data_IF_982257163086
#
_entry.id   IF_982257163086
#
_cell.length_a   1.000
_cell.length_b   1.000
_cell.length_c   1.000
_cell.angle_alpha   90.00
_cell.angle_beta   90.00
_cell.angle_gamma   90.00
#
_symmetry.space_group_name_H-M   'P 1'
#
loop_
_entity.id
_entity.type
_entity.pdbx_description
1 polymer ?
#
# COMPACT_ATOMS: atom_id res chain seq x y z
N UNK A 1 -11.35 -4.11 -29.06
CA UNK A 1 -10.00 -4.80 -28.12
C UNK A 1 -11.03 -6.04 -27.45
N UNK A 2 -9.96 -7.04 -27.30
CA UNK A 2 -10.37 -8.09 -26.93
C UNK A 2 -10.64 -8.39 -25.38
N UNK A 3 -11.15 -9.27 -24.65
CA UNK A 3 -10.70 -9.55 -23.31
C UNK A 3 -9.61 -9.66 -22.77
N UNK A 4 -8.40 -10.21 -23.60
CA UNK A 4 -7.72 -10.37 -22.90
C UNK A 4 -6.92 -8.93 -22.86
N UNK A 5 -6.62 -8.21 -24.02
CA UNK A 5 -6.42 -6.83 -23.96
C UNK A 5 -7.44 -5.85 -23.12
N UNK A 6 -8.22 -6.08 -22.51
CA UNK A 6 -8.61 -5.06 -21.80
C UNK A 6 -8.54 -5.69 -20.46
N UNK A 7 -8.31 -7.17 -19.85
CA UNK A 7 -7.97 -7.30 -18.65
C UNK A 7 -6.19 -6.54 -18.52
N UNK A 8 -5.11 -7.08 -19.86
CA UNK A 8 -3.94 -6.31 -19.61
C UNK A 8 -3.78 -4.85 -19.65
N UNK A 9 -4.94 -4.18 -20.00
CA UNK A 9 -5.02 -2.95 -19.98
C UNK A 9 -5.03 -2.30 -18.57
N UNK A 10 -6.38 -2.91 -17.95
CA UNK A 10 -6.61 -2.65 -16.21
C UNK A 10 -5.43 -2.85 -15.21
N UNK A 11 -4.67 -3.96 -15.57
CA UNK A 11 -3.84 -4.76 -14.86
C UNK A 11 -3.00 -3.62 -14.94
N UNK A 12 -2.25 -2.99 -16.20
CA UNK A 12 -1.12 -2.15 -16.26
C UNK A 12 -1.55 -0.63 -15.48
N UNK A 13 -3.18 -0.33 -15.85
CA UNK A 13 -3.69 1.21 -14.85
C UNK A 13 -3.27 0.56 -12.97
N UNK A 14 -3.79 -0.46 -13.11
CA UNK A 14 -3.44 -0.49 -11.36
C UNK A 14 -1.98 -0.47 -10.90
N UNK A 15 -1.12 -0.81 -11.98
CA UNK A 15 0.48 -0.77 -11.68
C UNK A 15 0.88 0.75 -11.83
N UNK A 16 0.61 1.59 -12.40
CA UNK A 16 0.41 3.01 -12.42
C UNK A 16 -0.20 3.39 -11.32
N UNK A 17 -0.79 2.99 -10.91
CA UNK A 17 -1.74 3.70 -9.74
C UNK A 17 -0.72 3.86 -8.79
N UNK A 18 -0.66 2.38 -8.21
CA UNK A 18 0.32 2.20 -7.13
C UNK A 18 1.90 2.69 -7.09
N UNK A 19 2.65 3.13 -8.57
CA UNK A 19 4.08 3.67 -8.91
C UNK A 19 3.60 4.87 -8.44
N UNK A 20 2.24 5.41 -8.53
CA UNK A 20 2.18 6.80 -9.16
C UNK A 20 2.13 7.65 -7.06
N UNK A 21 1.08 6.44 -6.50
CA UNK A 21 1.22 6.88 -5.30
C UNK A 21 2.69 7.00 -4.11
N UNK A 22 3.29 5.18 -4.79
CA UNK A 22 4.92 5.51 -4.25
C UNK A 22 5.37 6.47 -4.01
N UNK A 23 5.27 7.28 -5.50
CA UNK A 23 6.05 8.62 -5.49
C UNK A 23 6.04 9.54 -5.00
N UNK A 24 4.34 9.18 -4.70
CA UNK A 24 3.73 10.77 -3.76
C UNK A 24 4.23 10.62 -2.50
N UNK A 25 4.06 9.48 -1.83
CA UNK A 25 4.14 8.91 -0.70
C UNK A 25 6.11 9.43 -0.08
N UNK A 26 6.89 9.32 -1.24
CA UNK A 26 8.35 9.74 -1.62
C UNK A 26 8.34 11.43 -1.04
N UNK A 27 7.64 11.68 -1.93
CA UNK A 27 7.98 13.71 -1.91
C UNK A 27 7.70 13.97 -0.80
N UNK A 28 6.63 13.39 -0.23
CA UNK A 28 5.95 14.00 1.14
C UNK A 28 7.38 13.53 2.38
N UNK A 29 8.01 12.49 2.38
CA UNK A 29 8.77 11.68 3.05
C UNK A 29 10.06 13.03 2.84
N UNK A 30 10.58 12.97 1.66
CA UNK A 30 11.64 14.32 1.10
C UNK A 30 11.26 15.44 1.44
N UNK A 31 9.96 15.89 1.85
CA UNK A 31 10.01 17.34 2.15
C UNK A 31 9.85 17.25 3.78
N UNK A 32 9.47 16.24 4.42
CA UNK A 32 9.40 16.25 5.92
C UNK A 32 11.04 16.09 6.42
N UNK A 33 11.68 15.18 5.49
CA UNK A 33 13.08 15.29 5.85
C UNK A 33 13.69 16.79 5.90
N UNK A 34 13.40 17.23 4.40
CA UNK A 34 14.47 18.88 4.50
C UNK A 34 13.92 19.71 5.82
N UNK A 35 12.23 19.86 6.30
CA UNK A 35 11.94 20.34 7.13
C UNK A 35 12.69 20.31 8.68
N UNK A 36 12.71 18.65 8.73
CA UNK A 36 13.41 18.26 10.28
C UNK A 36 14.89 18.69 9.69
N UNK A 37 15.70 18.69 8.91
CA UNK A 37 16.88 18.81 8.68
C UNK A 37 16.98 20.69 9.21
N UNK A 38 16.15 21.11 8.59
CA UNK A 38 16.36 22.66 9.05
C UNK A 38 15.95 22.77 10.02
N UNK A 39 15.37 22.83 11.12
CA UNK A 39 14.70 22.08 12.76
C UNK A 39 16.26 21.96 12.90
N UNK A 40 16.78 20.75 12.73
CA UNK A 40 18.08 20.33 13.45
C UNK A 40 19.06 21.22 13.32
N UNK A 41 19.18 21.80 11.92
CA UNK A 41 20.06 23.04 12.03
C UNK A 41 20.28 24.20 12.85
N UNK A 42 19.00 24.63 12.37
CA UNK A 42 18.55 26.12 13.28
C UNK A 42 18.67 25.49 14.82
N UNK A 43 18.72 24.20 15.69
CA UNK A 43 19.20 24.08 16.79
C UNK A 43 20.38 24.84 17.40
N UNK A 44 20.17 24.74 18.66
CA UNK A 44 21.92 25.29 19.25
C UNK A 44 22.93 24.14 19.65
N UNK A 45 24.03 24.48 19.08
CA UNK A 45 25.25 23.16 18.72
C UNK A 45 25.18 22.17 20.38
N UNK A 46 24.99 23.13 21.14
CA UNK A 46 24.63 22.56 22.50
C UNK A 46 23.49 22.54 23.53
N UNK A 47 22.66 21.66 22.48
CA UNK A 47 20.95 21.84 23.00
C UNK A 47 21.19 21.19 24.18
N UNK A 48 20.72 21.59 25.47
CA UNK A 48 20.64 21.39 26.70
C UNK A 48 19.42 20.56 27.01
N UNK A 49 19.27 20.65 27.85
CA UNK A 49 17.85 19.84 28.75
C UNK A 49 16.48 20.60 28.15
N UNK A 50 16.62 21.90 28.65
CA UNK A 50 15.30 22.63 28.57
C UNK A 50 15.27 22.67 27.47
N UNK A 51 16.26 22.67 26.44
CA UNK A 51 15.69 23.02 24.85
C UNK A 51 15.09 21.31 23.73
N UNK A 52 15.79 20.42 24.50
CA UNK A 52 14.73 19.09 23.85
C UNK A 52 13.37 18.72 23.87
N UNK A 53 12.40 19.37 24.52
CA UNK A 53 11.05 18.92 24.52
C UNK A 53 10.86 20.27 23.68
N UNK A 54 10.70 21.43 23.16
CA UNK A 54 10.64 22.25 22.13
C UNK A 54 10.87 21.66 21.00
N UNK A 55 12.40 21.18 20.58
CA UNK A 55 12.86 20.34 19.28
C UNK A 55 12.33 19.27 19.12
N UNK A 56 11.60 18.53 20.13
CA UNK A 56 10.72 17.01 19.78
C UNK A 56 9.57 17.68 19.24
N UNK A 57 8.97 18.86 19.90
CA UNK A 57 7.85 19.02 19.84
C UNK A 57 7.70 19.88 18.09
N UNK A 58 8.42 20.59 17.82
CA UNK A 58 8.47 21.15 16.85
C UNK A 58 8.83 19.89 15.48
N UNK A 59 9.81 19.15 15.60
CA UNK A 59 9.46 17.27 14.60
C UNK A 59 8.61 16.74 14.56
N UNK A 60 7.75 16.52 16.12
CA UNK A 60 6.59 16.04 16.28
C UNK A 60 5.39 16.72 15.15
N UNK A 61 5.29 18.26 15.29
CA UNK A 61 4.53 18.72 14.50
C UNK A 61 4.78 18.13 12.63
N UNK A 62 6.16 18.24 12.08
CA UNK A 62 5.96 18.02 11.06
C UNK A 62 5.87 16.51 10.83
N UNK A 63 5.86 15.54 11.39
CA UNK A 63 5.56 13.96 11.04
C UNK A 63 4.33 14.24 11.24
N UNK A 64 3.65 14.52 12.14
CA UNK A 64 1.66 14.63 12.54
C UNK A 64 1.02 15.05 11.13
N UNK A 65 1.50 16.35 10.18
CA UNK A 65 1.19 16.69 9.06
C UNK A 65 1.87 16.14 8.19
N UNK A 66 2.68 15.23 8.23
CA UNK A 66 3.19 14.30 7.40
C UNK A 66 2.45 13.07 7.33
N UNK A 67 2.15 12.50 8.72
CA UNK A 67 1.33 11.46 8.69
C UNK A 67 -0.14 11.44 8.03
N UNK A 68 -0.77 12.63 8.39
CA UNK A 68 -2.25 13.45 7.82
C UNK A 68 -2.25 13.46 6.14
N UNK A 69 -1.16 14.04 5.75
CA UNK A 69 -0.80 14.12 4.15
C UNK A 69 -1.08 13.02 3.74
N UNK A 70 -0.05 12.03 3.83
CA UNK A 70 0.17 10.50 3.39
C UNK A 70 -1.20 9.74 3.70
N UNK A 71 -1.82 10.19 4.63
CA UNK A 71 -2.96 8.82 4.69
C UNK A 71 -4.49 9.80 4.34
N UNK A 72 -3.83 10.46 3.59
CA UNK A 72 -5.23 11.61 2.84
C UNK A 72 -4.96 11.15 1.58
N UNK A 73 -3.51 11.18 0.83
CA UNK A 73 -3.29 11.05 -0.14
C UNK A 73 -3.57 9.35 -0.73
N UNK A 74 -3.21 8.38 0.28
CA UNK A 74 -3.83 6.91 0.09
C UNK A 74 -5.01 6.60 0.39
N UNK A 75 -5.65 7.06 1.02
CA UNK A 75 -7.33 6.83 0.78
C UNK A 75 -7.90 7.56 -0.32
N UNK A 76 -7.50 8.46 -0.98
CA UNK A 76 -7.97 8.66 -2.35
C UNK A 76 -7.47 7.37 -3.42
N UNK A 77 -6.24 7.05 -2.90
CA UNK A 77 -6.22 6.00 -3.97
C UNK A 77 -6.50 4.50 -3.98
N UNK A 78 -6.96 4.20 -3.05
CA UNK A 78 -7.47 3.34 -2.41
C UNK A 78 -9.05 3.29 -3.13
N UNK A 79 -9.66 4.22 -3.10
CA UNK A 79 -10.90 4.25 -3.49
C UNK A 79 -10.74 3.97 -5.21
N UNK A 80 -9.75 4.76 -5.60
CA UNK A 80 -9.67 4.60 -6.88
C UNK A 80 -9.07 3.00 -7.29
N UNK A 81 -8.31 2.43 -6.54
CA UNK A 81 -8.09 0.93 -6.45
C UNK A 81 -9.45 0.01 -6.84
N UNK A 82 -10.09 0.74 -5.75
CA UNK A 82 -11.42 -0.19 -5.97
C UNK A 82 -12.42 0.30 -6.83
N UNK A 83 -12.14 0.96 -7.32
CA UNK A 83 -13.35 1.51 -8.87
C UNK A 83 -12.82 0.52 -9.73
N UNK A 84 -11.17 0.66 -9.88
CA UNK A 84 -10.82 0.23 -11.29
C UNK A 84 -10.75 -1.14 -10.99
N UNK A 85 -10.55 -1.64 -9.80
CA UNK A 85 -10.69 -3.34 -9.37
C UNK A 85 -11.97 -3.57 -9.82
N UNK A 86 -13.09 -3.49 -9.85
CA UNK A 86 -14.24 -3.38 -10.24
C UNK A 86 -14.52 -3.42 -11.57
N UNK A 87 -13.91 -2.31 -12.39
CA UNK A 87 -13.83 -1.63 -13.91
C UNK A 87 -13.22 -2.55 -14.00
N UNK A 88 -12.46 -3.63 -14.07
CA UNK A 88 -11.84 -4.71 -14.55
C UNK A 88 -12.74 -5.44 -15.31
N UNK A 89 -13.19 -6.36 -14.58
CA UNK A 89 -14.75 -7.31 -15.32
C UNK A 89 -15.47 -6.67 -16.00
N UNK A 90 -16.04 -5.47 -15.74
CA UNK A 90 -16.96 -4.68 -16.60
C UNK A 90 -16.68 -4.88 -18.01
N UNK A 91 -15.41 -4.35 -18.21
CA UNK A 91 -14.38 -3.85 -19.15
C UNK A 91 -13.90 -5.48 -20.05
N UNK A 92 -14.12 -6.47 -19.29
CA UNK A 92 -13.44 -7.95 -19.81
C UNK A 92 -14.72 -8.17 -20.49
N UNK A 93 -15.66 -8.40 -19.41
CA UNK A 93 -17.73 -8.96 -19.88
C UNK A 93 -17.96 -7.94 -21.34
N UNK A 94 -17.71 -7.09 -21.56
CA UNK A 94 -18.21 -6.10 -22.59
C UNK A 94 -17.38 -6.41 -23.64
N UNK A 95 -16.44 -6.51 -24.25
CA UNK A 95 -15.10 -6.92 -24.57
C UNK A 95 -15.59 -8.35 -25.12
N UNK A 96 -16.09 -8.98 -24.48
CA UNK A 96 -16.76 -10.32 -24.80
C UNK A 96 -17.92 -10.29 -25.73
N UNK A 97 -18.41 -9.06 -26.40
CA UNK A 97 -20.18 -8.88 -26.66
C UNK A 97 -21.13 -9.17 -25.25
N UNK A 98 -20.61 -8.94 -24.06
CA UNK A 98 -21.75 -9.56 -23.06
C UNK A 98 -22.22 -7.78 -22.71
N UNK A 99 -23.61 -8.06 -22.62
CA UNK A 99 -24.21 -6.74 -22.44
C UNK A 99 -24.76 -6.96 -21.02
N UNK A 100 -24.41 -6.59 -19.77
CA UNK A 100 -25.13 -6.89 -17.99
C UNK A 100 -25.08 -5.39 -17.47
N UNK A 101 -26.06 -5.59 -16.95
CA UNK A 101 -26.37 -4.61 -15.77
C UNK A 101 -25.94 -4.98 -14.59
N UNK A 102 -24.70 -4.61 -13.85
CA UNK A 102 -24.32 -5.15 -12.37
C UNK A 102 -24.83 -3.99 -12.02
N UNK A 103 -25.31 -4.73 -10.00
CA UNK A 103 -25.24 -3.85 -8.93
C UNK A 103 -24.50 -3.20 -8.47
N UNK A 104 -24.56 -1.96 -7.73
CA UNK A 104 -23.61 -1.16 -7.47
C UNK A 104 -22.73 -2.20 -6.10
N UNK A 105 -21.19 -2.02 -6.05
CA UNK A 105 -20.61 -2.54 -4.94
C UNK A 105 -20.96 -2.36 -3.75
N UNK A 106 -20.95 -3.21 -2.98
CA UNK A 106 -20.98 -2.36 -1.35
C UNK A 106 -19.58 -2.29 -1.02
N UNK A 107 -20.05 -1.08 -0.37
CA UNK A 107 -18.40 -0.15 -0.13
C UNK A 107 -18.24 -0.24 1.58
N UNK A 108 -19.36 -0.86 2.27
CA UNK A 108 -18.82 -1.18 3.71
C UNK A 108 -17.54 -1.75 3.63
N UNK A 109 -16.69 -2.83 3.23
CA UNK A 109 -15.79 -3.42 3.09
C UNK A 109 -14.48 -2.26 3.01
N UNK A 110 -14.59 -1.74 1.86
CA UNK A 110 -13.89 -0.47 1.46
C UNK A 110 -13.78 0.52 2.80
N UNK A 111 -14.70 0.71 3.41
CA UNK A 111 -14.53 1.47 4.30
C UNK A 111 -13.86 1.37 5.73
N UNK A 112 -14.36 -0.45 5.56
CA UNK A 112 -12.91 -0.54 6.66
C UNK A 112 -11.51 -0.61 6.21
N UNK A 113 -11.30 -1.17 4.82
CA UNK A 113 -9.86 -1.37 4.28
C UNK A 113 -9.34 0.84 4.58
N UNK A 114 -10.43 1.22 3.93
CA UNK A 114 -9.40 2.48 3.94
C UNK A 114 -9.33 3.68 5.62
N UNK A 115 -10.06 2.93 6.58
CA UNK A 115 -9.65 3.21 7.78
C UNK A 115 -8.14 2.34 8.55
N UNK A 116 -8.29 1.49 7.96
CA UNK A 116 -6.95 0.10 8.20
C UNK A 116 -5.50 1.43 7.39
N UNK A 117 -6.14 1.21 6.53
CA UNK A 117 -4.66 1.86 5.62
C UNK A 117 -4.37 2.89 6.45
N UNK A 118 -5.44 3.98 6.49
CA UNK A 118 -4.82 5.60 6.96
C UNK A 118 -4.69 5.26 8.46
N UNK A 119 -4.76 4.25 9.38
CA UNK A 119 -4.30 4.02 10.58
C UNK A 119 -3.22 3.54 10.60
N UNK A 120 -2.31 2.58 9.88
CA UNK A 120 -1.47 2.24 9.49
C UNK A 120 -0.27 3.22 8.88
N UNK A 121 -0.55 4.25 7.89
CA UNK A 121 0.61 5.16 7.76
C UNK A 121 0.31 6.04 8.72
N UNK A 122 -0.22 6.77 9.74
CA UNK A 122 -0.39 7.32 11.04
C UNK A 122 0.51 6.60 11.48
N UNK A 123 0.31 5.00 12.01
CA UNK A 123 1.58 4.50 13.29
C UNK A 123 2.96 5.14 12.29
N UNK A 124 2.86 4.75 11.40
CA UNK A 124 4.18 4.75 10.74
C UNK A 124 4.89 6.47 11.03
N UNK A 125 4.17 7.07 11.01
CA UNK A 125 4.66 8.56 10.94
C UNK A 125 5.17 8.85 12.70
N UNK A 126 4.42 8.21 13.48
CA UNK A 126 4.54 8.47 15.15
C UNK A 126 5.42 7.37 15.37
N UNK A 127 5.40 6.10 14.74
CA UNK A 127 7.31 5.32 15.21
C UNK A 127 8.31 6.25 15.02
N UNK A 128 8.69 6.93 13.19
CA UNK A 128 9.40 7.46 13.11
C UNK A 128 9.77 8.61 14.28
N UNK A 129 8.64 9.26 15.15
CA UNK A 129 8.86 10.42 15.57
C UNK A 129 9.26 9.88 17.14
N UNK A 130 8.99 8.23 17.69
CA UNK A 130 9.12 7.85 18.57
C UNK A 130 11.14 7.37 18.20
N UNK A 131 11.43 7.19 17.25
CA UNK A 131 12.55 6.91 17.27
C UNK A 131 13.54 7.91 16.99
N UNK A 132 12.93 9.50 16.23
CA UNK A 132 14.20 10.58 16.35
C UNK A 132 14.52 10.86 17.90
N UNK A 133 12.77 10.80 18.56
CA UNK A 133 13.02 11.20 19.88
C UNK A 133 14.28 10.33 20.68
N UNK A 134 14.54 9.14 19.90
CA UNK A 134 15.38 7.91 20.79
C UNK A 134 16.90 8.82 20.84
N UNK A 135 17.02 8.90 19.30
CA UNK A 135 18.52 9.85 18.64
C UNK A 135 18.70 10.89 19.13
N UNK A 136 17.78 11.86 19.60
CA UNK A 136 17.92 13.48 19.76
C UNK A 136 18.09 12.93 21.83
N UNK A 137 17.23 12.54 22.70
CA UNK A 137 17.70 11.90 23.67
C UNK A 137 19.39 11.34 23.74
N UNK A 138 20.18 10.19 22.75
CA UNK A 138 21.33 9.88 23.07
C UNK A 138 22.39 11.24 22.93
N UNK A 139 21.87 12.18 22.22
CA UNK A 139 22.58 13.17 22.06
C UNK A 139 22.55 14.11 23.65
N UNK A 140 21.23 13.98 23.98
CA UNK A 140 21.73 14.77 25.11
C UNK A 140 22.50 14.04 26.38
N UNK A 141 22.07 13.00 26.57
CA UNK A 141 23.24 12.31 27.65
C UNK A 141 24.56 12.06 26.95
N UNK A 142 25.35 12.54 26.20
CA UNK A 142 26.42 12.43 25.28
C UNK A 142 27.02 10.84 24.94
N UNK A 143 26.04 9.54 24.96
CA UNK A 143 26.09 9.16 23.99
C UNK A 143 26.49 8.66 22.62
N UNK A 144 25.94 9.83 21.81
CA UNK A 144 25.95 10.52 20.38
C UNK A 144 26.44 11.63 20.22
N UNK A 145 26.67 12.06 19.11
CA UNK A 145 27.07 13.63 18.73
C UNK A 145 25.97 13.88 17.95
N UNK A 146 25.97 15.38 17.63
CA UNK A 146 24.92 15.57 17.32
C UNK A 146 24.56 15.39 15.32
N UNK A 147 26.01 15.20 14.71
CA UNK A 147 26.21 15.12 13.79
C UNK A 147 25.69 13.51 13.46
N UNK A 148 26.05 12.75 14.01
CA UNK A 148 25.44 11.49 14.28
C UNK A 148 23.83 11.04 14.52
N UNK A 149 23.68 11.97 14.96
CA UNK A 149 21.46 11.97 15.41
C UNK A 149 21.28 12.27 13.53
N UNK A 150 21.96 13.84 13.40
CA UNK A 150 21.07 13.89 12.19
C UNK A 150 21.58 12.82 11.14
N UNK A 151 22.61 12.46 10.80
CA UNK A 151 22.63 11.13 10.29
C UNK A 151 22.23 10.10 10.14
N UNK A 152 21.63 9.78 11.60
CA UNK A 152 20.67 8.34 11.64
C UNK A 152 19.21 8.91 11.48
N UNK A 153 18.97 9.92 11.54
CA UNK A 153 17.70 10.45 11.46
C UNK A 153 17.33 10.47 9.78
N UNK A 154 18.22 11.00 8.99
CA UNK A 154 18.00 11.35 7.57
C UNK A 154 17.99 9.91 7.21
N UNK A 155 18.47 8.74 7.29
CA UNK A 155 18.81 7.24 6.76
C UNK A 155 17.34 6.97 7.11
N UNK A 156 16.92 6.94 8.33
CA UNK A 156 15.59 6.52 8.76
C UNK A 156 14.29 6.93 8.01
N UNK A 157 14.39 8.51 7.46
CA UNK A 157 13.59 8.95 6.85
C UNK A 157 13.62 8.40 5.28
N UNK A 158 14.45 8.04 4.51
CA UNK A 158 14.85 7.73 3.40
C UNK A 158 15.01 6.41 3.29
N UNK A 159 15.36 5.70 4.18
CA UNK A 159 15.01 3.85 3.96
C UNK A 159 14.01 3.16 4.37
N UNK A 160 14.31 3.43 5.58
CA UNK A 160 13.67 2.66 6.32
C UNK A 160 11.97 2.74 6.35
N UNK A 161 11.74 3.99 6.50
CA UNK A 161 10.14 4.85 6.59
C UNK A 161 9.85 4.42 5.14
N UNK A 162 10.46 5.00 4.06
CA UNK A 162 10.60 4.88 2.83
C UNK A 162 10.33 3.42 2.13
N UNK A 163 10.45 2.47 2.85
CA UNK A 163 10.40 0.93 2.32
C UNK A 163 9.63 0.83 2.97
N UNK A 164 8.89 1.11 4.30
CA UNK A 164 8.05 0.46 5.04
C UNK A 164 6.63 1.42 4.05
N UNK A 165 6.47 2.26 4.21
CA UNK A 165 5.56 2.68 3.72
C UNK A 165 5.33 2.35 2.14
N UNK A 166 6.04 2.50 1.07
CA UNK A 166 6.05 1.99 -0.09
C UNK A 166 5.10 0.37 0.15
N UNK A 167 5.89 -0.16 1.49
CA UNK A 167 5.57 -1.95 1.12
C UNK A 167 4.03 -2.02 1.78
N UNK A 168 3.13 -1.01 2.45
CA UNK A 168 2.05 -1.05 3.31
C UNK A 168 1.28 -0.55 1.42
N UNK A 169 1.24 0.82 1.31
CA UNK A 169 1.00 1.23 -0.09
C UNK A 169 0.83 0.27 -1.03
N UNK A 170 1.58 -0.69 -1.50
CA UNK A 170 1.29 -1.58 -2.77
C UNK A 170 0.90 -2.64 -2.20
N UNK A 171 0.44 -3.13 -1.10
CA UNK A 171 0.02 -4.21 -0.70
C UNK A 171 -1.85 -3.61 -0.36
N UNK A 172 -1.78 -2.83 0.41
CA UNK A 172 -2.78 -2.34 0.85
C UNK A 172 -3.76 -1.94 -0.52
N UNK A 173 -3.44 -0.96 -1.49
CA UNK A 173 -4.10 -1.03 -3.00
C UNK A 173 -4.10 -1.92 -3.68
N UNK A 174 -3.44 -3.14 -3.96
CA UNK A 174 -3.48 -4.52 -4.48
C UNK A 174 -4.62 -5.25 -4.00
N UNK A 175 -4.68 -5.26 -2.70
CA UNK A 175 -5.91 -5.40 -2.30
C UNK A 175 -7.01 -5.15 -2.19
N UNK A 176 -7.41 -3.94 -2.33
CA UNK A 176 -8.52 -3.16 -2.78
C UNK A 176 -9.11 -3.69 -3.82
N UNK A 177 -8.10 -3.43 -4.93
CA UNK A 177 -8.12 -3.62 -6.34
C UNK A 177 -8.57 -5.30 -5.90
N UNK A 178 -8.47 -6.29 -5.89
CA UNK A 178 -8.22 -7.68 -6.26
C UNK A 178 -9.69 -8.07 -5.14
N UNK A 179 -9.59 -7.34 -4.18
CA UNK A 179 -11.23 -7.85 -3.39
C UNK A 179 -12.08 -7.36 -4.26
N UNK A 180 -12.22 -5.83 -4.82
CA UNK A 180 -13.59 -5.11 -5.90
C UNK A 180 -13.35 -6.01 -6.93
N UNK A 181 -12.43 -6.59 -7.66
CA UNK A 181 -12.24 -7.40 -8.74
C UNK A 181 -13.42 -8.92 -8.31
N UNK A 182 -12.53 -9.08 -7.32
CA UNK A 182 -13.45 -11.03 -7.04
C UNK A 182 -14.95 -10.54 -6.66
N UNK A 183 -15.32 -9.68 -6.04
CA UNK A 183 -16.89 -9.32 -5.86
C UNK A 183 -17.73 -9.00 -7.16
N UNK A 184 -16.69 -7.85 -7.80
CA UNK A 184 -17.23 -7.65 -9.23
C UNK A 184 -17.90 -9.10 -9.91
N UNK A 185 -16.68 -9.89 -10.27
CA UNK A 185 -16.95 -11.28 -10.74
C UNK A 185 -17.75 -12.28 -10.11
N UNK A 186 -17.82 -11.83 -9.01
CA UNK A 186 -19.42 -12.77 -7.88
C UNK A 186 -20.58 -12.37 -8.71
N UNK A 187 -20.62 -11.02 -8.61
CA UNK A 187 -21.97 -10.55 -9.65
C UNK A 187 -22.37 -10.94 -10.94
N UNK A 188 -20.96 -10.97 -11.39
CA UNK A 188 -21.23 -11.17 -13.13
C UNK A 188 -21.40 -12.60 -13.05
N UNK A 189 -20.99 -13.35 -12.17
CA UNK A 189 -21.32 -15.04 -12.56
C UNK A 189 -22.64 -15.22 -12.18
N UNK A 190 -23.14 -14.54 -11.40
CA UNK A 190 -24.77 -14.99 -11.27
C UNK A 190 -25.66 -14.14 -12.72
N UNK A 191 -24.98 -13.78 -13.33
CA UNK A 191 -25.74 -13.44 -14.70
C UNK A 191 -25.30 -13.95 -16.08
N UNK A 192 -23.75 -14.19 -16.06
CA UNK A 192 -22.82 -14.64 -16.98
C UNK A 192 -22.55 -16.47 -16.49
N UNK A 193 -23.24 -17.13 -16.93
CA UNK A 193 -23.29 -18.50 -16.69
C UNK A 193 -21.71 -19.19 -17.46
N UNK A 194 -21.43 -19.80 -16.42
CA UNK A 194 -19.30 -20.31 -16.86
C UNK A 194 -18.37 -19.50 -17.00
N UNK A 195 -18.51 -18.10 -16.38
CA UNK A 195 -17.57 -17.54 -16.27
C UNK A 195 -16.63 -17.89 -15.02
N UNK A 196 -15.30 -18.09 -15.40
CA UNK A 196 -14.28 -18.80 -14.90
C UNK A 196 -13.21 -17.10 -14.36
N UNK A 197 -12.87 -18.17 -13.33
CA UNK A 197 -11.37 -17.02 -13.14
C UNK A 197 -10.06 -17.54 -13.53
N UNK A 198 -9.13 -16.71 -14.18
CA UNK A 198 -7.80 -17.33 -14.14
C UNK A 198 -6.42 -16.44 -13.34
N UNK A 199 -5.79 -17.42 -13.07
CA UNK A 199 -4.66 -16.80 -11.86
C UNK A 199 -3.49 -16.51 -12.97
N UNK A 200 -2.64 -15.26 -13.33
CA UNK A 200 -2.00 -14.76 -13.41
C UNK A 200 -1.14 -13.90 -12.62
N UNK A 201 0.27 -14.64 -12.92
CA UNK A 201 1.26 -14.34 -12.18
C UNK A 201 1.70 -12.74 -12.56
N UNK A 202 2.67 -12.08 -11.32
CA UNK A 202 2.92 -10.64 -11.65
C UNK A 202 4.08 -10.72 -12.47
N UNK A 203 3.81 -9.72 -13.42
CA UNK A 203 5.05 -9.34 -14.49
C UNK A 203 6.70 -9.23 -13.39
N UNK A 204 6.84 -9.61 -12.53
CA UNK A 204 8.19 -9.11 -11.65
C UNK A 204 9.13 -9.90 -12.29
N UNK A 205 10.44 -9.47 -12.35
CA UNK A 205 11.33 -10.07 -12.58
C UNK A 205 11.66 -11.69 -11.50
N UNK A 206 11.47 -12.19 -10.43
CA UNK A 206 11.57 -12.77 -9.47
C UNK A 206 10.12 -12.61 -9.14
N UNK A 207 9.25 -13.75 -9.81
CA UNK A 207 7.93 -13.95 -8.82
C UNK A 207 7.60 -14.95 -7.65
N UNK A 208 6.79 -15.51 -7.39
CA UNK A 208 6.76 -16.41 -5.80
C UNK A 208 7.03 -17.41 -6.93
N UNK A 209 7.66 -18.53 -6.38
CA UNK A 209 7.68 -19.95 -7.12
C UNK A 209 6.31 -20.74 -7.30
N UNK A 210 5.69 -20.47 -5.66
CA UNK A 210 4.02 -20.91 -5.55
C UNK A 210 2.89 -20.41 -6.52
N UNK A 211 3.46 -18.79 -7.01
CA UNK A 211 2.44 -18.15 -7.86
C UNK A 211 2.86 -18.34 -9.16
N UNK A 212 3.97 -18.79 -9.30
CA UNK A 212 4.63 -19.15 -10.64
C UNK A 212 3.85 -20.58 -11.38
N UNK A 213 3.94 -21.50 -10.16
CA UNK A 213 3.37 -22.97 -10.40
C UNK A 213 1.82 -23.10 -10.90
N UNK A 214 0.81 -21.91 -10.21
CA UNK A 214 -0.56 -21.59 -10.57
C UNK A 214 -0.46 -20.85 -11.75
N UNK A 215 0.54 -20.00 -12.53
CA UNK A 215 0.11 -19.74 -13.35
C UNK A 215 -0.95 -19.87 -14.52
N UNK A 216 -1.88 -18.87 -15.13
CA UNK A 216 -3.06 -20.13 -16.29
C UNK A 216 -3.50 -20.47 -15.08
N UNK A 217 -4.27 -21.43 -14.17
CA UNK A 217 -4.66 -22.22 -13.63
C UNK A 217 -6.04 -21.71 -13.57
N UNK A 218 -7.28 -21.97 -13.99
CA UNK A 218 -8.56 -21.53 -14.04
C UNK A 218 -9.26 -22.41 -12.96
N UNK A 219 -10.43 -21.07 -12.25
CA UNK A 219 -11.71 -21.67 -11.35
C UNK A 219 -12.67 -21.25 -11.73
N UNK A 220 -13.88 -22.26 -11.05
CA UNK A 220 -14.80 -20.90 -10.93
C UNK A 220 -14.57 -20.14 -10.06
N UNK A 221 -15.55 -19.06 -10.14
CA UNK A 221 -15.94 -17.79 -9.45
C UNK A 221 -15.19 -17.84 -8.46
N UNK A 222 -16.42 -18.88 -7.52
CA UNK A 222 -16.92 -19.08 -6.40
C UNK A 222 -15.79 -20.00 -5.71
N UNK A 223 -14.76 -20.99 -6.47
CA UNK A 223 -14.06 -21.60 -5.57
C UNK A 223 -12.49 -20.68 -5.98
N UNK A 224 -11.45 -21.50 -4.33
CA UNK A 224 -10.13 -20.61 -4.49
C UNK A 224 -9.14 -21.39 -5.37
N UNK A 225 -8.01 -20.55 -5.86
CA UNK A 225 -6.90 -21.50 -6.35
C UNK A 225 -6.35 -22.15 -5.09
N UNK A 226 -5.74 -23.29 -5.30
CA UNK A 226 -4.72 -23.88 -4.76
C UNK A 226 -3.49 -24.18 -4.86
N UNK A 227 -2.51 -23.85 -3.42
CA UNK A 227 -1.33 -23.55 -3.31
C UNK A 227 -0.48 -24.25 -3.39
N UNK A 228 0.32 -25.15 -2.96
CA UNK A 228 1.53 -25.64 -2.14
C UNK A 228 0.82 -26.71 -1.82
N UNK A 229 0.07 -27.60 -3.36
CA UNK A 229 0.00 -28.95 -2.99
C UNK A 229 -1.73 -28.98 -2.33
N UNK A 230 -2.63 -28.23 -2.02
CA UNK A 230 -3.46 -28.26 -1.21
C UNK A 230 -3.33 -26.99 0.47
N UNK A 231 -1.82 -26.81 0.41
CA UNK A 231 -1.72 -26.47 1.94
C UNK A 231 -1.90 -25.13 2.30
N UNK A 232 -2.22 -24.10 0.64
CA UNK A 232 -2.99 -22.87 0.85
C UNK A 232 -3.75 -23.11 -0.18
N UNK A 233 -4.84 -21.95 0.16
CA UNK A 233 -5.96 -21.64 -0.72
C UNK A 233 -6.32 -20.34 -0.48
N UNK A 234 -6.29 -19.85 -1.99
CA UNK A 234 -6.79 -18.24 -2.12
C UNK A 234 -7.90 -17.87 -3.37
N UNK A 235 -9.06 -16.75 -2.75
CA UNK A 235 -9.76 -16.50 -3.91
C UNK A 235 -9.17 -15.60 -4.76
N UNK A 236 -8.36 -14.75 -4.12
CA UNK A 236 -7.55 -13.79 -5.25
C UNK A 236 -5.99 -12.98 -4.53
N UNK A 237 -5.44 -12.80 -5.93
CA UNK A 237 -4.19 -12.18 -5.28
C UNK A 237 -4.40 -11.41 -3.86
N UNK A 238 -3.74 -11.34 -2.88
CA UNK A 238 -3.82 -10.46 -1.92
C UNK A 238 -4.78 -11.02 -0.56
N UNK A 239 -5.53 -12.06 -0.89
CA UNK A 239 -6.68 -12.65 -0.09
C UNK A 239 -6.32 -12.70 1.29
N UNK A 240 -6.69 -11.74 1.99
CA UNK A 240 -6.67 -11.30 3.29
C UNK A 240 -6.62 -12.37 4.38
N UNK A 241 -7.40 -13.73 3.43
CA UNK A 241 -7.15 -14.98 4.71
C UNK A 241 -6.18 -15.76 4.44
N UNK A 242 -4.90 -15.25 3.68
CA UNK A 242 -4.06 -16.13 3.21
C UNK A 242 -2.83 -15.81 4.17
N UNK A 243 -1.94 -16.54 3.99
CA UNK A 243 -0.43 -16.24 5.00
C UNK A 243 0.37 -15.29 4.59
N UNK A 244 0.64 -14.41 5.44
CA UNK A 244 1.48 -12.88 4.66
C UNK A 244 2.70 -13.39 3.78
N UNK A 245 3.11 -14.14 3.82
CA UNK A 245 4.47 -14.61 2.75
C UNK A 245 3.70 -14.80 1.12
N UNK A 246 2.24 -14.62 1.36
CA UNK A 246 1.80 -15.04 -0.32
C UNK A 246 1.02 -13.76 -0.76
N UNK A 247 0.99 -12.69 0.41
CA UNK A 247 -0.30 -11.54 0.14
C UNK A 247 0.98 -10.17 0.66
N UNK A 248 2.04 -10.41 0.55
CA UNK A 248 2.92 -8.97 0.93
C UNK A 248 3.97 -9.25 0.35
#
# INVERSE_FOLDING_TARGET
MTPTQAAVAALKGRTNLINATTAELRKLLEEADRQILAILAAAPSDYQLWYLPQLQAEIRRVLVTLGSEAAGAVDVRQLEAWRTGAALVDQVVAAAGVRVVLPTLDVRQLTAMRAFLTGKIKDVALDVANAINSQLGLVVIGAQTPFEAIKAISALLKEATLKRGTTIVRTELARAYATANQIRMEQAAAVVPGLRKRWVKSGKREPRVTHVAIHGQEQPVAKPFVLEGGAVTMMYPHDPKAPARHTI
#
